data_IF_102791423402
#
_entry.id   IF_102791423402
#
_cell.length_a   1.000
_cell.length_b   1.000
_cell.length_c   1.000
_cell.angle_alpha   90.00
_cell.angle_beta   90.00
_cell.angle_gamma   90.00
#
_symmetry.space_group_name_H-M   'P 1'
#
loop_
_entity.id
_entity.type
_entity.pdbx_description
1 polymer ?
#
# COMPACT_ATOMS: atom_id res chain seq x y z
N UNK A 1 -17.14 22.74 17.73
CA UNK A 1 -17.59 22.13 16.59
C UNK A 1 -16.89 20.76 16.97
N UNK A 2 -17.99 19.39 16.84
CA UNK A 2 -17.92 18.36 16.95
C UNK A 2 -17.80 17.58 15.31
N UNK A 3 -16.51 17.00 14.43
CA UNK A 3 -16.47 16.57 13.43
C UNK A 3 -16.97 15.14 13.71
N UNK A 4 -18.44 14.88 12.56
CA UNK A 4 -18.59 13.68 12.92
C UNK A 4 -17.34 12.61 12.65
N UNK A 5 -17.43 11.34 13.40
CA UNK A 5 -16.56 10.91 13.26
C UNK A 5 -17.13 9.51 11.55
N UNK A 6 -16.25 9.64 10.48
CA UNK A 6 -16.89 8.44 9.39
C UNK A 6 -17.53 7.21 9.95
N UNK A 7 -18.31 6.70 9.70
CA UNK A 7 -19.15 5.60 10.30
C UNK A 7 -18.42 4.46 8.87
N UNK A 8 -17.41 3.54 9.83
CA UNK A 8 -17.10 2.55 8.67
C UNK A 8 -18.04 1.65 8.85
N UNK A 9 -18.91 1.34 7.27
CA UNK A 9 -19.41 0.63 6.88
C UNK A 9 -18.88 -0.99 6.49
N UNK A 10 -18.87 -1.84 7.38
CA UNK A 10 -18.56 -2.72 7.16
C UNK A 10 -19.50 -3.70 6.02
N UNK A 11 -18.46 -4.15 4.48
CA UNK A 11 -19.41 -4.53 3.41
C UNK A 11 -20.09 -6.16 4.22
N UNK A 12 -21.48 -5.85 4.06
CA UNK A 12 -21.77 -7.85 3.91
C UNK A 12 -21.09 -8.79 3.03
N UNK A 13 -20.60 -9.70 3.64
CA UNK A 13 -19.96 -10.78 3.30
C UNK A 13 -20.97 -11.19 1.80
N UNK A 14 -22.34 -11.06 1.52
CA UNK A 14 -23.17 -11.24 0.08
C UNK A 14 -22.46 -10.22 -0.69
N UNK A 15 -22.36 -8.89 0.02
CA UNK A 15 -21.86 -7.77 -1.15
C UNK A 15 -20.66 -8.20 -2.58
N UNK A 16 -20.16 -9.60 -2.04
CA UNK A 16 -18.44 -10.01 -2.28
C UNK A 16 -19.04 -10.80 -3.40
N UNK A 17 -20.30 -11.58 -3.22
CA UNK A 17 -20.41 -12.44 -4.21
C UNK A 17 -21.58 -11.91 -5.48
N UNK A 18 -22.00 -11.28 -5.27
CA UNK A 18 -22.80 -10.58 -6.57
C UNK A 18 -21.72 -10.40 -7.90
N UNK A 19 -22.07 -10.65 -9.05
CA UNK A 19 -21.57 -9.59 -9.74
C UNK A 19 -21.35 -8.25 -10.07
N UNK A 20 -19.55 -8.05 -10.11
CA UNK A 20 -19.38 -6.48 -10.09
C UNK A 20 -20.42 -5.65 -10.93
N UNK A 21 -20.75 -4.42 -10.44
CA UNK A 21 -21.62 -3.70 -11.45
C UNK A 21 -20.45 -2.54 -12.11
N UNK A 22 -20.84 -2.23 -13.45
CA UNK A 22 -20.00 -1.72 -14.05
C UNK A 22 -19.34 -0.56 -13.47
N UNK A 23 -20.06 0.29 -12.77
CA UNK A 23 -19.64 1.48 -11.76
C UNK A 23 -18.48 0.84 -10.69
N UNK A 24 -18.27 -0.18 -10.06
CA UNK A 24 -17.64 -1.03 -8.94
C UNK A 24 -16.41 -1.02 -10.23
N UNK A 25 -16.24 -1.00 -11.54
CA UNK A 25 -15.35 -1.55 -12.38
C UNK A 25 -14.82 -0.19 -12.47
N UNK A 26 -15.57 0.80 -12.89
CA UNK A 26 -14.77 2.30 -13.20
C UNK A 26 -14.14 2.73 -11.76
N UNK A 27 -14.36 2.50 -10.86
CA UNK A 27 -13.77 2.61 -9.34
C UNK A 27 -13.07 2.13 -9.23
N UNK A 28 -12.87 0.83 -9.62
CA UNK A 28 -11.58 -0.23 -9.24
C UNK A 28 -10.35 0.40 -10.19
N UNK A 29 -10.68 0.24 -11.26
CA UNK A 29 -9.45 1.33 -12.07
C UNK A 29 -8.59 2.38 -11.21
N UNK A 30 -9.77 3.41 -11.14
CA UNK A 30 -9.43 4.19 -10.28
C UNK A 30 -8.36 4.62 -9.54
N UNK A 31 -8.83 3.52 -8.23
CA UNK A 31 -8.28 2.89 -7.07
C UNK A 31 -6.91 2.11 -7.61
N UNK A 32 -7.01 1.44 -8.66
CA UNK A 32 -5.72 0.63 -9.32
C UNK A 32 -4.91 1.92 -9.55
N UNK A 33 -5.00 2.88 -10.09
CA UNK A 33 -4.20 3.94 -10.80
C UNK A 33 -3.51 4.78 -9.29
N UNK A 34 -4.50 5.11 -8.59
CA UNK A 34 -3.92 5.55 -7.33
C UNK A 34 -2.91 4.60 -6.50
N UNK A 35 -2.82 3.69 -6.00
CA UNK A 35 -2.18 2.51 -5.45
C UNK A 35 -1.05 2.11 -6.49
N UNK A 36 -0.87 2.27 -7.72
CA UNK A 36 0.16 2.11 -8.47
C UNK A 36 0.73 3.53 -7.90
N UNK A 37 0.55 4.47 -8.18
CA UNK A 37 1.33 5.95 -7.86
C UNK A 37 1.56 6.04 -6.26
N UNK A 38 0.66 5.37 -5.04
CA UNK A 38 0.93 5.40 -4.05
C UNK A 38 2.15 3.98 -3.77
N UNK A 39 2.11 3.23 -4.23
CA UNK A 39 3.56 2.24 -4.10
C UNK A 39 4.78 2.63 -4.76
N UNK A 40 5.01 3.40 -5.89
CA UNK A 40 5.91 4.31 -6.32
C UNK A 40 6.50 5.44 -5.38
N UNK A 41 5.42 6.21 -4.95
CA UNK A 41 6.32 6.64 -3.69
C UNK A 41 6.83 5.96 -2.56
N UNK A 42 6.20 5.26 -2.25
CA UNK A 42 6.83 4.39 -0.84
C UNK A 42 7.84 3.72 -1.17
N UNK A 43 7.99 3.27 -2.38
CA UNK A 43 9.25 2.49 -2.82
C UNK A 43 10.32 3.24 -2.72
N UNK A 44 9.99 4.83 -3.58
CA UNK A 44 11.36 6.09 -3.62
C UNK A 44 11.54 6.10 -2.62
N UNK A 45 10.46 6.50 -1.46
CA UNK A 45 10.81 6.52 0.16
C UNK A 45 11.79 5.91 0.89
N UNK A 46 11.47 4.00 0.48
CA UNK A 46 11.95 3.08 1.27
C UNK A 46 13.63 3.26 0.60
N UNK A 47 13.15 3.26 -0.88
CA UNK A 47 14.96 3.29 -1.28
C UNK A 47 16.00 4.65 -0.40
N UNK A 48 15.67 5.67 -0.79
CA UNK A 48 16.10 6.55 0.50
C UNK A 48 16.38 6.97 1.35
N UNK A 49 15.32 5.96 2.10
CA UNK A 49 16.08 5.64 3.56
C UNK A 49 17.27 4.53 3.77
N UNK A 50 16.83 3.26 3.25
CA UNK A 50 17.90 2.52 2.86
C UNK A 50 19.23 2.82 2.77
N UNK A 51 19.07 3.52 1.24
CA UNK A 51 20.41 4.83 1.15
C UNK A 51 21.17 5.28 1.65
N UNK A 52 20.81 5.82 2.67
CA UNK A 52 20.96 6.71 4.35
C UNK A 52 21.54 5.41 5.24
N UNK A 53 20.95 4.75 5.13
CA UNK A 53 21.06 3.42 6.16
C UNK A 53 22.62 2.95 6.16
N UNK A 54 22.44 2.45 4.56
CA UNK A 54 23.29 1.97 3.81
C UNK A 54 24.96 2.70 4.28
N UNK A 55 25.04 4.17 4.08
CA UNK A 55 25.98 4.95 3.98
C UNK A 55 26.41 4.98 5.39
N UNK A 56 25.42 4.90 6.45
CA UNK A 56 26.18 4.83 8.27
C UNK A 56 26.71 3.68 8.35
N UNK A 57 26.44 2.28 7.66
CA UNK A 57 27.19 1.25 7.91
C UNK A 57 28.34 1.20 7.56
N UNK A 58 28.72 1.81 6.23
CA UNK A 58 29.63 2.28 6.03
C UNK A 58 30.82 3.01 6.66
N UNK A 59 29.77 3.59 6.99
CA UNK A 59 30.68 4.61 8.02
C UNK A 59 31.38 3.70 9.77
N UNK A 60 31.13 2.59 9.89
CA UNK A 60 30.38 1.71 11.12
C UNK A 60 29.99 2.62 11.89
N UNK A 61 28.79 3.30 11.75
CA UNK A 61 28.04 4.26 12.41
C UNK A 61 26.80 2.84 13.37
N UNK A 62 26.39 2.24 11.73
CA UNK A 62 25.20 1.26 12.11
C UNK A 62 25.68 0.00 11.60
N UNK A 63 24.91 -1.13 12.39
CA UNK A 63 25.39 -2.74 11.83
C UNK A 63 24.71 -2.88 10.52
N UNK A 64 25.02 -3.45 9.61
CA UNK A 64 24.38 -4.22 8.24
C UNK A 64 23.58 -4.83 8.75
N UNK A 65 23.65 -5.57 9.41
CA UNK A 65 22.68 -7.08 9.87
C UNK A 65 21.40 -6.74 10.69
N UNK A 66 21.25 -5.46 11.03
CA UNK A 66 20.32 -4.88 11.90
C UNK A 66 19.39 -3.50 11.01
N UNK A 67 18.69 -3.60 9.92
CA UNK A 67 17.60 -2.52 9.55
C UNK A 67 17.18 -1.46 10.58
N UNK A 68 17.04 -0.61 10.41
CA UNK A 68 16.25 0.40 11.12
C UNK A 68 14.74 -0.19 10.82
N UNK A 69 14.17 -0.25 12.33
CA UNK A 69 12.86 -0.45 12.51
C UNK A 69 11.73 0.26 11.49
N UNK A 70 12.25 1.60 11.48
CA UNK A 70 11.12 2.19 10.51
C UNK A 70 11.68 1.49 8.80
N UNK A 71 12.52 1.40 8.66
CA UNK A 71 13.03 1.18 7.15
C UNK A 71 12.70 -0.35 7.21
N UNK A 72 11.77 -1.52 7.83
CA UNK A 72 11.19 -2.28 8.09
C UNK A 72 9.73 -1.94 8.01
N UNK A 73 9.09 -1.27 8.72
CA UNK A 73 7.87 -0.43 8.60
C UNK A 73 7.78 -0.41 7.24
N UNK A 74 8.62 0.65 6.95
CA UNK A 74 7.78 0.88 5.26
C UNK A 74 8.24 -0.09 4.27
N UNK A 75 9.02 -0.77 4.27
CA UNK A 75 8.84 -2.04 3.54
C UNK A 75 7.53 -2.82 3.19
N UNK A 76 7.60 -2.94 4.79
CA UNK A 76 6.29 -3.73 4.93
C UNK A 76 4.87 -3.29 4.67
N UNK A 77 4.75 -1.78 4.60
CA UNK A 77 3.33 -0.90 3.86
C UNK A 77 4.08 -0.96 2.39
N UNK A 78 4.98 -1.14 1.27
CA UNK A 78 4.85 -1.15 0.45
C UNK A 78 4.15 -2.52 0.18
N UNK A 79 4.63 -3.73 0.71
CA UNK A 79 3.83 -4.55 0.42
C UNK A 79 2.30 -5.10 0.75
N UNK A 80 2.23 -4.15 1.86
CA UNK A 80 0.52 -4.55 1.97
C UNK A 80 -0.16 -3.45 1.19
N UNK A 81 0.35 -2.36 0.33
CA UNK A 81 -0.35 -1.97 -0.73
C UNK A 81 -0.53 -2.76 -2.04
N UNK A 82 0.90 -3.17 -1.91
CA UNK A 82 0.62 -4.30 -3.27
C UNK A 82 -0.09 -5.42 -2.97
N UNK A 83 -0.32 -6.10 -2.09
CA UNK A 83 -1.23 -6.83 -1.77
C UNK A 83 -2.48 -6.15 -1.64
N UNK A 84 -3.07 -5.01 -1.57
CA UNK A 84 -4.20 -4.19 -1.63
C UNK A 84 -4.35 -4.08 -3.20
N UNK A 85 -3.33 -4.07 -4.29
CA UNK A 85 -3.58 -3.59 -5.37
C UNK A 85 -3.94 -5.38 -6.36
N UNK A 86 -2.98 -6.47 -5.45
CA UNK A 86 -3.47 -7.81 -6.22
C UNK A 86 -4.97 -8.30 -5.82
N UNK A 87 -5.33 -7.75 -4.66
CA UNK A 87 -7.05 -8.40 -3.84
C UNK A 87 -7.94 -7.00 -5.02
N UNK A 88 -7.45 -5.97 -5.35
CA UNK A 88 -8.11 -5.62 -6.22
C UNK A 88 -8.38 -5.68 -7.90
N UNK A 89 -7.20 -6.09 -8.20
CA UNK A 89 -7.15 -6.90 -9.49
C UNK A 89 -7.85 -7.75 -9.88
N UNK A 90 -7.57 -8.98 -8.77
CA UNK A 90 -8.26 -10.15 -8.52
C UNK A 90 -9.77 -10.05 -8.35
N UNK A 91 -10.54 -9.28 -7.78
CA UNK A 91 -11.42 -8.84 -7.55
C UNK A 91 -12.15 -8.08 -8.90
N UNK A 92 -11.79 -6.99 -9.75
CA UNK A 92 -12.35 -6.58 -10.78
C UNK A 92 -11.19 -6.73 -11.80
N UNK A 93 -11.53 -8.15 -12.23
CA UNK A 93 -9.98 -8.04 -13.72
C UNK A 93 -10.92 -7.19 -14.62
N UNK A 94 -9.05 -6.44 -15.42
CA UNK A 94 -9.13 -5.72 -16.47
C UNK A 94 -9.38 -6.59 -17.40
N UNK A 95 -10.69 -6.82 -18.69
CA UNK A 95 -10.21 -7.55 -19.75
C UNK A 95 -9.20 -7.13 -20.64
#
# INVERSE_FOLDING_TARGET
MRVPRPRVVHPRPEAWTRPAHPADIAQARLFDAVLLGEIAELEELAASMEKRWLRRCERGIDDISRPPENLARMRGRVAEAQQLLDALRDRFPTE
#
